data_IF_113195446279
#
_entry.id   IF_113195446279
#
_cell.length_a   1.000
_cell.length_b   1.000
_cell.length_c   1.000
_cell.angle_alpha   90.00
_cell.angle_beta   90.00
_cell.angle_gamma   90.00
#
_symmetry.space_group_name_H-M   'P 1'
#
loop_
_entity.id
_entity.type
_entity.pdbx_description
1 polymer ?
#
# COMPACT_ATOMS: atom_id res chain seq x y z
N UNK A 1 25.50 4.17 4.78
CA UNK A 1 25.25 4.00 5.95
C UNK A 1 24.19 2.11 6.27
N UNK A 2 24.74 1.32 6.27
CA UNK A 2 24.17 0.47 5.13
C UNK A 2 23.91 -0.83 6.52
N UNK A 3 22.56 -0.74 7.06
CA UNK A 3 21.73 -2.12 7.45
C UNK A 3 21.76 -2.89 6.74
N UNK A 4 22.27 -4.27 6.93
CA UNK A 4 21.85 -5.24 6.17
C UNK A 4 21.21 -5.92 7.32
N UNK A 5 20.04 -6.47 6.82
CA UNK A 5 18.89 -7.72 7.70
C UNK A 5 19.26 -8.78 7.39
N UNK A 6 19.38 -9.70 7.95
CA UNK A 6 18.84 -11.33 7.77
C UNK A 6 17.66 -11.72 7.82
N UNK A 7 16.61 -12.19 7.18
CA UNK A 7 15.45 -12.85 7.10
C UNK A 7 14.88 -14.38 6.82
N UNK A 8 14.94 -15.12 7.68
CA UNK A 8 14.20 -16.29 7.69
C UNK A 8 15.22 -17.90 7.19
N UNK A 9 14.83 -18.88 7.28
CA UNK A 9 13.34 -19.53 7.68
C UNK A 9 14.67 -20.82 8.54
N UNK A 10 13.57 -21.44 9.66
CA UNK A 10 13.76 -22.63 9.79
C UNK A 10 14.47 -23.55 11.90
N UNK A 11 13.18 -23.74 12.41
CA UNK A 11 13.90 -23.97 13.97
C UNK A 11 14.22 -25.38 13.53
N UNK A 12 15.22 -25.59 14.46
CA UNK A 12 15.17 -26.77 15.31
C UNK A 12 16.59 -26.32 16.88
N UNK A 13 15.95 -27.22 17.65
CA UNK A 13 17.26 -26.78 19.11
C UNK A 13 18.53 -27.82 19.26
N UNK A 14 19.41 -27.44 20.05
CA UNK A 14 20.17 -26.64 20.59
C UNK A 14 21.33 -27.55 20.56
N UNK A 15 22.69 -26.98 20.09
CA UNK A 15 24.41 -27.69 20.25
C UNK A 15 25.01 -26.66 19.09
N UNK A 16 26.06 -25.97 19.91
CA UNK A 16 27.42 -25.26 19.38
C UNK A 16 27.95 -25.72 18.25
N UNK A 17 28.11 -24.75 17.28
CA UNK A 17 28.75 -24.25 16.58
C UNK A 17 28.89 -24.35 15.08
N UNK A 18 28.52 -23.38 13.74
CA UNK A 18 28.90 -23.08 12.89
C UNK A 18 28.02 -22.17 12.15
N UNK A 19 28.27 -20.48 12.14
CA UNK A 19 27.58 -20.32 10.74
C UNK A 19 28.22 -20.50 9.56
N UNK A 20 28.00 -20.75 8.69
CA UNK A 20 28.71 -21.01 7.04
C UNK A 20 28.27 -19.72 6.25
N UNK A 21 29.30 -19.22 5.84
CA UNK A 21 28.91 -17.94 4.80
C UNK A 21 29.00 -18.81 3.48
N UNK A 22 27.61 -18.94 2.57
CA UNK A 22 27.53 -19.43 1.54
C UNK A 22 27.65 -18.24 0.58
N UNK A 23 28.55 -17.82 -0.84
CA UNK A 23 28.58 -17.53 -1.39
C UNK A 23 28.36 -18.06 -2.92
N UNK A 24 26.67 -17.86 -3.64
CA UNK A 24 26.98 -18.41 -4.93
C UNK A 24 26.44 -19.80 -4.68
N UNK A 25 25.54 -20.41 -4.96
CA UNK A 25 25.06 -21.79 -5.83
C UNK A 25 24.88 -22.52 -3.94
N UNK A 26 25.04 -22.10 -2.52
CA UNK A 26 24.41 -22.57 -1.84
C UNK A 26 25.88 -23.77 -1.31
N UNK A 27 27.22 -23.54 -1.91
CA UNK A 27 27.79 -24.69 -1.72
C UNK A 27 29.07 -24.38 -1.35
N UNK A 28 30.08 -24.84 -0.28
CA UNK A 28 30.98 -24.41 0.60
C UNK A 28 32.32 -24.07 -0.27
N UNK A 29 32.50 -22.92 -0.50
CA UNK A 29 33.67 -23.21 -1.69
C UNK A 29 34.68 -22.00 -0.99
N UNK A 30 35.23 -22.37 0.23
CA UNK A 30 36.16 -21.44 1.39
C UNK A 30 36.45 -22.24 2.56
N UNK A 31 37.87 -21.61 2.94
CA UNK A 31 38.24 -22.18 4.43
C UNK A 31 38.06 -20.90 5.31
N UNK A 32 37.01 -21.25 6.45
CA UNK A 32 36.46 -20.78 7.28
C UNK A 32 37.59 -19.92 8.39
N UNK A 33 37.40 -18.93 8.22
CA UNK A 33 38.45 -17.78 8.51
C UNK A 33 38.17 -17.12 10.01
N UNK A 34 36.50 -17.45 10.19
CA UNK A 34 36.18 -16.38 11.41
C UNK A 34 36.11 -15.14 11.16
N UNK A 35 36.26 -14.92 12.46
CA UNK A 35 36.15 -13.77 12.84
C UNK A 35 37.42 -12.85 12.22
N UNK A 36 38.49 -13.45 11.66
CA UNK A 36 39.62 -12.61 10.70
C UNK A 36 39.44 -12.22 9.05
N UNK A 37 38.35 -12.93 8.73
CA UNK A 37 37.17 -11.98 7.78
C UNK A 37 36.62 -10.49 8.17
N UNK A 38 36.61 -10.19 8.83
CA UNK A 38 36.09 -8.96 9.43
C UNK A 38 37.47 -7.59 9.65
N UNK A 39 37.53 -6.92 8.82
CA UNK A 39 39.20 -6.20 8.53
C UNK A 39 39.13 -4.94 9.50
N UNK A 40 37.47 -4.36 9.76
CA UNK A 40 36.80 -3.33 10.21
C UNK A 40 36.53 -2.99 11.53
N UNK A 41 36.10 -2.12 12.13
CA UNK A 41 35.59 -2.48 13.81
C UNK A 41 34.04 -2.12 13.94
N UNK A 42 33.96 -3.98 14.30
CA UNK A 42 32.54 -4.29 14.23
C UNK A 42 32.17 -4.80 15.83
N UNK A 43 30.82 -4.37 16.46
CA UNK A 43 30.59 -4.98 17.78
C UNK A 43 29.96 -6.19 17.43
N UNK A 44 30.56 -7.09 17.97
CA UNK A 44 29.17 -8.11 17.74
C UNK A 44 28.48 -8.13 18.82
N UNK A 45 27.11 -8.61 18.63
CA UNK A 45 25.94 -8.58 19.75
C UNK A 45 26.12 -9.61 20.70
N UNK A 46 26.08 -9.68 21.99
CA UNK A 46 25.84 -11.29 22.82
C UNK A 46 25.10 -12.07 22.67
N UNK A 47 23.89 -11.85 22.09
CA UNK A 47 22.57 -12.31 22.26
C UNK A 47 22.24 -11.49 20.56
N UNK A 48 21.22 -12.36 19.81
CA UNK A 48 20.53 -12.43 18.77
C UNK A 48 19.64 -11.90 18.97
N UNK A 49 19.72 -10.44 17.98
CA UNK A 49 18.11 -9.51 18.07
C UNK A 49 16.83 -10.05 17.98
N UNK A 50 16.10 -10.12 18.95
CA UNK A 50 14.90 -10.31 19.04
C UNK A 50 14.08 -9.48 17.94
N UNK A 51 13.55 -10.51 17.21
CA UNK A 51 13.09 -10.02 15.77
C UNK A 51 11.52 -10.26 16.39
N UNK A 52 10.71 -9.16 15.91
CA UNK A 52 8.77 -9.20 16.74
C UNK A 52 8.52 -10.46 15.64
N UNK A 53 7.69 -10.78 16.66
CA UNK A 53 6.75 -12.23 16.36
C UNK A 53 6.05 -11.96 14.96
N UNK A 54 6.27 -12.34 13.70
CA UNK A 54 5.52 -12.52 13.06
C UNK A 54 4.17 -13.38 12.69
N UNK A 55 3.04 -12.02 12.76
CA UNK A 55 1.70 -13.02 12.95
C UNK A 55 1.50 -13.15 10.92
N UNK A 56 1.29 -14.70 11.22
CA UNK A 56 1.04 -15.25 9.61
C UNK A 56 -0.46 -15.75 9.58
N UNK A 57 -0.60 -15.48 8.07
CA UNK A 57 -2.26 -16.23 7.83
C UNK A 57 -2.06 -17.46 7.05
N UNK A 58 -2.95 -18.10 7.30
CA UNK A 58 -3.20 -19.78 6.90
C UNK A 58 -3.19 -19.20 5.26
N UNK A 59 -3.34 -20.23 4.18
CA UNK A 59 -3.21 -20.02 2.80
C UNK A 59 -4.22 -19.61 2.59
N UNK A 60 -5.63 -20.18 3.45
CA UNK A 60 -6.66 -20.19 2.56
C UNK A 60 -7.14 -18.66 2.81
N UNK A 61 -6.91 -18.06 4.16
CA UNK A 61 -7.67 -16.82 5.01
C UNK A 61 -6.46 -15.72 3.89
N UNK A 62 -5.48 -15.96 3.45
CA UNK A 62 -4.80 -14.48 2.54
C UNK A 62 -5.35 -14.59 1.70
N UNK A 63 -5.64 -15.57 0.69
CA UNK A 63 -6.41 -15.94 -0.41
C UNK A 63 -7.75 -15.20 -0.44
N UNK A 64 -8.58 -15.66 0.96
CA UNK A 64 -9.62 -14.78 0.61
C UNK A 64 -9.74 -13.47 0.91
N UNK A 65 -8.73 -13.02 1.79
CA UNK A 65 -8.24 -11.31 1.81
C UNK A 65 -7.97 -10.59 0.33
N UNK A 66 -7.04 -11.35 -0.15
CA UNK A 66 -6.25 -10.75 -1.40
C UNK A 66 -7.76 -10.67 -2.70
N UNK A 67 -8.72 -11.79 -2.38
CA UNK A 67 -9.69 -11.47 -3.25
C UNK A 67 -10.85 -10.41 -2.82
N UNK A 68 -10.72 -10.10 -1.67
CA UNK A 68 -11.84 -9.37 -1.05
C UNK A 68 -11.17 -8.11 -1.56
N UNK A 69 -9.88 -7.66 -1.11
CA UNK A 69 -9.69 -5.88 -1.15
C UNK A 69 -8.37 -5.95 -2.05
N UNK A 70 -7.91 -6.70 -2.75
CA UNK A 70 -7.01 -6.37 -4.03
C UNK A 70 -7.53 -5.71 -4.90
N UNK A 71 -6.65 -4.41 -5.36
CA UNK A 71 -7.33 -3.97 -6.74
C UNK A 71 -8.14 -2.61 -6.28
N UNK A 72 -8.48 -1.44 -7.30
CA UNK A 72 -9.33 -0.87 -7.02
C UNK A 72 -10.42 -1.17 -6.59
N UNK A 73 -10.68 -1.19 -5.50
CA UNK A 73 -11.95 -1.94 -4.98
C UNK A 73 -13.23 -1.16 -4.48
N UNK A 74 -12.98 0.50 -4.31
CA UNK A 74 -13.87 1.47 -3.79
C UNK A 74 -13.95 2.14 -5.45
N UNK A 75 -15.67 2.75 -4.73
CA UNK A 75 -16.50 1.89 -4.35
C UNK A 75 -17.39 0.63 -4.69
N UNK A 76 -16.55 -0.13 -5.78
CA UNK A 76 -17.59 -1.25 -6.37
C UNK A 76 -16.25 -1.40 -7.55
N UNK A 77 -16.07 -2.27 -7.49
CA UNK A 77 -15.51 -2.88 -8.54
C UNK A 77 -15.93 -2.78 -9.69
N UNK A 78 -15.24 -2.56 -10.98
CA UNK A 78 -15.72 -3.21 -12.22
C UNK A 78 -16.04 -4.02 -12.74
N UNK A 79 -16.47 -4.08 -13.97
CA UNK A 79 -16.27 -5.99 -14.90
C UNK A 79 -15.19 -6.45 -14.94
N UNK A 80 -14.01 -5.07 -15.20
CA UNK A 80 -13.17 -6.36 -14.86
C UNK A 80 -12.41 -6.93 -14.15
N UNK A 81 -12.47 -5.94 -13.12
CA UNK A 81 -12.31 -6.78 -11.71
C UNK A 81 -12.75 -7.92 -11.39
N UNK A 82 -14.03 -7.88 -11.72
CA UNK A 82 -15.05 -9.12 -11.36
C UNK A 82 -14.83 -10.15 -12.33
N UNK A 83 -14.48 -10.12 -13.56
CA UNK A 83 -14.06 -11.44 -14.33
C UNK A 83 -12.70 -11.66 -13.38
N UNK A 84 -11.48 -10.89 -13.63
CA UNK A 84 -10.44 -11.29 -12.79
C UNK A 84 -10.17 -11.95 -11.56
N UNK A 85 -11.37 -11.64 -10.57
CA UNK A 85 -11.32 -12.54 -9.67
C UNK A 85 -12.11 -13.72 -9.65
N UNK A 86 -12.75 -13.82 -10.72
CA UNK A 86 -13.88 -14.88 -11.25
C UNK A 86 -12.85 -16.08 -11.69
N UNK A 87 -11.75 -15.59 -12.69
CA UNK A 87 -10.70 -16.80 -13.12
C UNK A 87 -9.84 -17.09 -12.27
N UNK A 88 -9.38 -15.85 -11.28
CA UNK A 88 -8.75 -16.48 -10.05
C UNK A 88 -8.99 -17.41 -9.20
N UNK A 89 -10.70 -17.24 -8.54
CA UNK A 89 -11.49 -18.41 -7.92
C UNK A 89 -11.62 -19.68 -8.84
N UNK A 90 -11.85 -19.49 -10.27
CA UNK A 90 -11.77 -20.57 -10.78
C UNK A 90 -10.75 -21.72 -11.70
N UNK A 91 -9.55 -20.88 -11.82
CA UNK A 91 -8.43 -21.23 -12.36
C UNK A 91 -8.55 -21.34 -13.76
N UNK A 92 -8.79 -20.12 -14.33
CA UNK A 92 -9.30 -20.10 -15.66
C UNK A 92 -8.59 -19.19 -16.28
N UNK A 93 -8.01 -18.27 -15.79
CA UNK A 93 -6.78 -17.10 -16.10
C UNK A 93 -6.32 -17.90 -17.31
N UNK A 94 -5.66 -17.03 -18.38
CA UNK A 94 -5.03 -17.24 -19.68
C UNK A 94 -4.32 -16.44 -20.10
N UNK A 95 -3.28 -16.42 -20.59
CA UNK A 95 -2.22 -15.50 -21.59
C UNK A 95 -3.26 -14.89 -22.55
N UNK A 96 -3.27 -13.47 -22.85
CA UNK A 96 -4.51 -13.10 -23.92
C UNK A 96 -3.58 -12.53 -25.13
N UNK A 97 -3.93 -12.41 -26.08
CA UNK A 97 -2.95 -12.13 -27.68
C UNK A 97 -3.42 -10.87 -27.61
N UNK A 98 -4.66 -10.72 -27.18
CA UNK A 98 -5.53 -9.23 -27.63
C UNK A 98 -6.56 -9.04 -26.60
N UNK A 99 -6.17 -7.62 -26.01
CA UNK A 99 -7.68 -7.29 -25.08
C UNK A 99 -9.38 -7.41 -25.90
N UNK A 100 -9.48 -7.90 -26.80
CA UNK A 100 -10.74 -8.70 -27.35
C UNK A 100 -10.97 -9.75 -26.71
N UNK A 101 -10.20 -10.73 -26.44
CA UNK A 101 -9.99 -11.71 -25.72
C UNK A 101 -10.52 -11.70 -24.20
N UNK A 102 -10.24 -10.29 -24.20
CA UNK A 102 -10.38 -9.65 -22.66
C UNK A 102 -11.17 -8.89 -22.77
N UNK A 103 -12.64 -8.76 -23.37
CA UNK A 103 -13.71 -8.28 -23.82
C UNK A 103 -13.61 -6.83 -24.11
N UNK A 104 -12.22 -6.38 -24.54
CA UNK A 104 -11.79 -4.91 -25.34
C UNK A 104 -11.98 -3.94 -23.53
N UNK A 105 -11.57 -2.91 -24.32
CA UNK A 105 -11.91 -1.79 -23.57
C UNK A 105 -13.06 -1.19 -23.72
N UNK A 106 -13.03 -0.86 -22.18
CA UNK A 106 -14.29 -0.49 -21.50
C UNK A 106 -14.87 0.96 -22.39
N UNK A 107 -16.01 0.82 -22.52
CA UNK A 107 -16.67 2.21 -23.07
C UNK A 107 -17.13 2.85 -22.26
N UNK A 108 -16.31 4.12 -21.76
CA UNK A 108 -16.78 5.12 -20.80
C UNK A 108 -17.89 5.80 -21.42
N UNK A 109 -19.13 6.09 -20.99
CA UNK A 109 -19.67 7.29 -21.35
C UNK A 109 -19.14 8.31 -20.52
N UNK A 110 -18.97 9.79 -21.30
CA UNK A 110 -18.71 10.99 -20.67
C UNK A 110 -19.91 11.39 -20.42
N UNK A 111 -19.85 11.63 -18.81
CA UNK A 111 -21.08 12.47 -18.08
C UNK A 111 -20.73 13.70 -18.40
N UNK A 112 -21.41 14.87 -17.93
CA UNK A 112 -21.18 15.94 -18.38
C UNK A 112 -20.33 16.49 -16.95
N UNK A 113 -19.13 17.14 -16.37
CA UNK A 113 -18.37 17.15 -15.13
C UNK A 113 -18.75 18.07 -14.61
N UNK A 114 -18.95 18.08 -13.27
CA UNK A 114 -19.64 18.38 -12.08
C UNK A 114 -18.89 20.53 -12.51
N UNK A 115 -19.58 21.44 -12.25
CA UNK A 115 -19.32 22.32 -12.37
C UNK A 115 -18.17 22.65 -11.39
N UNK A 116 -17.26 23.85 -12.25
CA UNK A 116 -15.71 24.38 -11.29
C UNK A 116 -16.09 25.51 -12.14
N UNK A 117 -15.71 26.80 -11.27
CA UNK A 117 -16.34 27.60 -11.68
C UNK A 117 -14.85 28.58 -11.86
N UNK A 118 -13.82 28.40 -11.00
CA UNK A 118 -12.16 29.19 -11.10
C UNK A 118 -12.00 28.40 -11.75
N UNK A 119 -11.91 26.98 -12.27
CA UNK A 119 -11.11 25.91 -13.00
C UNK A 119 -9.78 25.34 -12.03
N UNK A 120 -10.36 25.12 -10.48
CA UNK A 120 -8.77 24.71 -9.49
C UNK A 120 -8.56 23.53 -9.64
N UNK A 121 -9.65 22.43 -9.72
CA UNK A 121 -9.85 20.94 -9.74
C UNK A 121 -10.68 20.62 -8.53
N UNK A 122 -11.50 21.53 -7.95
CA UNK A 122 -12.47 21.16 -7.16
C UNK A 122 -13.82 21.93 -7.35
N UNK A 123 -14.53 20.45 -7.17
CA UNK A 123 -16.02 21.29 -7.96
C UNK A 123 -16.62 21.98 -7.66
N UNK A 124 -17.56 23.25 -7.60
CA UNK A 124 -18.47 24.35 -7.06
C UNK A 124 -18.92 23.82 -5.22
N UNK A 125 -19.62 22.61 -5.42
CA UNK A 125 -20.49 22.10 -4.69
C UNK A 125 -19.80 21.49 -3.79
N UNK A 126 -18.72 20.84 -3.57
CA UNK A 126 -17.42 20.21 -2.70
C UNK A 126 -16.88 21.67 -2.42
N UNK A 127 -16.66 22.48 -2.90
CA UNK A 127 -16.45 23.91 -2.11
C UNK A 127 -17.22 24.36 -1.05
N UNK A 128 -18.13 24.95 -1.57
CA UNK A 128 -19.50 24.79 -0.88
C UNK A 128 -19.68 24.36 0.44
N UNK A 129 -20.01 23.00 0.61
CA UNK A 129 -20.27 21.87 1.47
C UNK A 129 -19.29 21.73 2.55
N UNK A 130 -17.69 22.78 2.11
CA UNK A 130 -16.83 22.15 2.87
C UNK A 130 -16.26 23.52 3.39
N UNK A 131 -16.71 24.64 2.80
CA UNK A 131 -16.42 25.89 3.48
C UNK A 131 -15.52 26.82 3.16
N UNK A 132 -15.31 26.03 1.62
CA UNK A 132 -14.61 26.99 0.63
C UNK A 132 -15.12 27.90 -0.17
N UNK A 133 -14.23 28.56 -1.01
CA UNK A 133 -14.62 29.56 -2.18
C UNK A 133 -14.31 28.82 -3.88
N UNK A 134 -15.58 28.65 -3.59
CA UNK A 134 -15.87 28.23 -5.38
C UNK A 134 -15.70 29.35 -6.52
N UNK A 135 -15.00 30.63 -6.18
CA UNK A 135 -14.74 31.42 -7.22
C UNK A 135 -13.46 32.18 -6.85
N UNK A 136 -12.68 31.41 -6.03
CA UNK A 136 -11.12 31.60 -5.93
C UNK A 136 -10.16 30.47 -6.09
N UNK A 137 -9.66 30.48 -6.92
CA UNK A 137 -8.95 29.09 -7.72
C UNK A 137 -7.46 29.13 -6.43
N UNK A 138 -7.27 30.07 -5.38
CA UNK A 138 -6.09 29.86 -5.11
C UNK A 138 -6.40 28.94 -3.73
N UNK A 139 -7.24 29.00 -3.08
CA UNK A 139 -8.21 28.45 -1.96
C UNK A 139 -7.87 26.62 -2.36
N UNK A 140 -7.64 26.42 -3.48
CA UNK A 140 -6.68 24.47 -3.76
C UNK A 140 -6.08 24.64 -3.18
N UNK A 141 -4.94 25.26 -3.23
CA UNK A 141 -3.40 25.36 -2.98
C UNK A 141 -3.39 25.74 -0.75
N UNK A 142 -4.15 26.07 -0.55
CA UNK A 142 -4.80 26.40 1.10
C UNK A 142 -4.59 25.68 1.93
N UNK A 143 -4.20 25.74 3.18
CA UNK A 143 -4.83 24.53 3.95
C UNK A 143 -5.46 25.30 5.27
N UNK A 144 -6.47 24.41 5.01
CA UNK A 144 -7.54 25.48 5.63
C UNK A 144 -7.47 25.36 7.52
N UNK A 145 -6.99 24.04 7.81
CA UNK A 145 -6.95 23.58 8.91
C UNK A 145 -5.40 23.51 9.23
N UNK A 146 -4.64 23.55 8.49
CA UNK A 146 -3.03 23.38 9.05
C UNK A 146 -2.37 22.14 8.94
N UNK A 147 -2.76 21.14 9.02
CA UNK A 147 -2.55 19.88 9.01
C UNK A 147 -1.27 19.25 8.04
N UNK A 148 -1.20 19.77 6.95
CA UNK A 148 -0.23 19.97 5.88
C UNK A 148 -0.70 19.10 4.52
N UNK A 149 -1.54 19.40 4.15
CA UNK A 149 -2.50 18.48 3.30
C UNK A 149 -3.25 19.84 2.97
N UNK A 150 -3.05 19.54 1.09
CA UNK A 150 -3.97 21.72 0.60
C UNK A 150 -5.44 20.90 0.36
N UNK A 151 -6.18 21.95 0.08
CA UNK A 151 -7.63 21.93 -0.12
C UNK A 151 -7.79 20.81 -0.90
N UNK A 152 -7.08 21.20 -2.15
CA UNK A 152 -7.17 19.66 -3.16
C UNK A 152 -6.62 18.01 -3.59
N UNK A 153 -5.65 18.23 -2.26
CA UNK A 153 -5.31 17.15 -1.94
C UNK A 153 -6.25 16.17 -1.01
N UNK A 154 -7.18 17.00 -0.18
CA UNK A 154 -8.52 16.53 1.17
C UNK A 154 -9.53 16.40 -0.18
N UNK A 155 -9.57 16.78 -1.21
CA UNK A 155 -10.65 16.88 -2.04
C UNK A 155 -10.05 15.69 -2.74
N UNK A 156 -9.29 14.94 -3.68
CA UNK A 156 -8.29 14.05 -4.04
C UNK A 156 -8.85 12.90 -3.21
N UNK A 157 -8.55 12.89 -2.02
CA UNK A 157 -8.31 11.85 -1.23
C UNK A 157 -9.56 11.63 -0.33
N UNK A 158 -10.66 12.54 -0.59
CA UNK A 158 -12.15 12.09 0.33
C UNK A 158 -11.87 12.49 1.95
N UNK A 159 -10.78 13.36 2.18
CA UNK A 159 -10.52 13.78 3.68
C UNK A 159 -11.32 15.11 3.71
N UNK A 160 -11.74 15.79 4.98
CA UNK A 160 -12.19 16.81 5.46
C UNK A 160 -11.34 18.31 6.02
N UNK A 161 -11.31 18.89 5.01
CA UNK A 161 -10.33 20.87 4.83
C UNK A 161 -10.28 21.42 5.83
N UNK A 162 -11.56 20.96 6.95
CA UNK A 162 -11.66 21.75 8.36
C UNK A 162 -11.66 20.97 9.05
N UNK A 163 -10.13 20.21 9.03
CA UNK A 163 -10.31 18.78 9.96
C UNK A 163 -9.01 18.21 10.03
N UNK A 164 -7.74 18.91 11.21
CA UNK A 164 -6.92 18.54 11.31
C UNK A 164 -6.61 17.57 12.10
N UNK A 165 -6.10 16.14 10.92
CA UNK A 165 -6.26 15.00 11.16
C UNK A 165 -4.58 14.31 11.61
N UNK A 166 -4.02 15.62 11.73
CA UNK A 166 -2.13 15.25 12.70
C UNK A 166 -2.65 14.99 14.05
N UNK A 167 -4.03 15.43 14.59
CA UNK A 167 -4.28 15.67 16.29
C UNK A 167 -4.73 14.97 16.49
N UNK A 168 -5.70 14.49 15.23
CA UNK A 168 -7.32 13.38 15.99
C UNK A 168 -6.92 12.15 16.54
N UNK A 169 -7.31 11.71 17.83
CA UNK A 169 -6.78 10.84 18.94
C UNK A 169 -7.92 9.73 18.51
N UNK A 170 -8.89 9.99 17.16
CA UNK A 170 -9.28 8.54 16.81
C UNK A 170 -10.60 8.51 17.30
N UNK A 171 -11.46 9.79 17.86
CA UNK A 171 -12.07 10.01 18.73
C UNK A 171 -13.73 10.41 17.26
N UNK A 172 -13.26 10.82 16.09
CA UNK A 172 -14.08 11.55 15.21
C UNK A 172 -14.22 11.06 14.07
N UNK A 173 -14.08 10.03 13.48
CA UNK A 173 -14.17 9.29 12.17
C UNK A 173 -16.00 9.51 12.23
N UNK A 174 -16.23 10.08 11.26
CA UNK A 174 -17.17 10.15 10.15
C UNK A 174 -16.89 8.98 9.58
N UNK A 175 -17.64 7.69 10.25
CA UNK A 175 -18.25 6.32 9.49
C UNK A 175 -19.01 7.02 7.99
N UNK A 176 -17.78 6.74 6.86
CA UNK A 176 -18.47 6.13 5.76
C UNK A 176 -19.54 4.80 6.03
N UNK A 177 -20.44 5.83 5.42
CA UNK A 177 -21.55 4.67 4.95
C UNK A 177 -23.08 5.04 5.30
N UNK A 178 -23.29 5.88 3.71
CA UNK A 178 -24.49 5.79 3.64
C UNK A 178 -24.34 6.54 2.37
N UNK A 179 -24.44 5.20 1.20
CA UNK A 179 -25.43 5.54 -0.12
C UNK A 179 -25.28 3.65 -0.45
#
# INVERSE_FOLDING_TARGET
>A
MDIIFKSGVGANHPTSDNYRIYQVDNVLDGLDIGWNAFVDRYTQLTMPVEMPITITQAPGEARDLVLAEAGATLPRRDPIDERIINNVVAGTGEIIDSQDEAGGWPIYGAIAPPPDSDLDGMPDHWETENQLNAADLSDSTEDADGDGYTNLEEFLNGTDPQRDEHNDTGVGRKTWMNY
#
